data_IF_073445970399
#
_entry.id   IF_073445970399
#
_cell.length_a   1.000
_cell.length_b   1.000
_cell.length_c   1.000
_cell.angle_alpha   90.00
_cell.angle_beta   90.00
_cell.angle_gamma   90.00
#
_symmetry.space_group_name_H-M   'P 1'
#
loop_
_entity.id
_entity.type
_entity.pdbx_description
1 polymer ?
#
# COMPACT_ATOMS: atom_id res chain seq x y z
N UNK A 1 1.20 13.28 -15.69
CA UNK A 1 1.25 11.82 -15.00
C UNK A 1 1.24 11.87 -13.45
N UNK A 2 2.04 12.22 -12.56
CA UNK A 2 1.93 12.41 -11.16
C UNK A 2 0.93 12.64 -10.27
N UNK A 3 -0.05 13.42 -11.07
CA UNK A 3 -1.57 13.50 -10.29
C UNK A 3 -2.28 12.79 -10.24
N UNK A 4 -2.18 11.49 -11.50
CA UNK A 4 -2.60 9.99 -11.44
C UNK A 4 -2.71 9.38 -10.53
N UNK A 5 -0.99 8.87 -10.09
CA UNK A 5 -0.34 8.21 -9.63
C UNK A 5 -0.73 8.99 -8.03
N UNK A 6 -0.72 10.34 -7.56
CA UNK A 6 -0.78 10.62 -6.24
C UNK A 6 -2.30 10.43 -5.99
N UNK A 7 -3.37 10.72 -7.46
CA UNK A 7 -5.13 10.53 -6.90
C UNK A 7 -5.22 8.85 -6.41
N UNK A 8 -4.37 7.77 -7.01
CA UNK A 8 -4.69 6.46 -6.36
C UNK A 8 -4.44 6.20 -5.47
N UNK A 9 -2.98 6.54 -4.75
CA UNK A 9 -2.36 7.06 -3.75
C UNK A 9 -3.18 7.31 -2.45
N UNK A 10 -4.04 8.52 -2.84
CA UNK A 10 -4.89 9.57 -1.74
C UNK A 10 -6.29 8.65 -1.70
N UNK A 11 -6.70 7.25 -2.35
CA UNK A 11 -7.89 6.74 -2.21
C UNK A 11 -7.32 5.72 -1.04
N UNK A 12 -6.23 5.12 -0.67
CA UNK A 12 -5.82 4.25 0.46
C UNK A 12 -6.66 4.91 1.57
N UNK A 13 -7.08 3.99 3.10
CA UNK A 13 -7.32 4.12 4.05
C UNK A 13 -7.33 3.58 4.59
N UNK A 14 -7.14 3.31 6.60
CA UNK A 14 -6.86 3.15 7.70
C UNK A 14 -7.72 1.94 7.49
N UNK A 15 -8.94 1.78 7.52
CA UNK A 15 -9.97 1.33 7.16
C UNK A 15 -10.46 0.26 6.37
N UNK A 16 -9.47 0.38 5.29
CA UNK A 16 -9.62 -0.64 4.19
C UNK A 16 -9.89 -2.03 4.50
N UNK A 17 -10.80 -2.95 3.95
CA UNK A 17 -10.53 -4.00 3.94
C UNK A 17 -9.47 -4.88 3.59
N UNK A 18 -9.07 -5.83 3.73
CA UNK A 18 -8.18 -6.41 3.09
C UNK A 18 -8.24 -6.64 1.75
N UNK A 19 -9.03 -7.33 0.89
CA UNK A 19 -9.66 -6.98 -0.59
C UNK A 19 -9.55 -5.99 -0.79
N UNK A 20 -10.28 -4.89 -0.40
CA UNK A 20 -9.87 -3.35 -0.59
C UNK A 20 -9.05 -2.84 -0.96
N UNK A 21 -7.98 -3.26 0.36
CA UNK A 21 -6.92 -2.55 -0.24
C UNK A 21 -5.47 -2.91 -1.17
N UNK A 22 -5.90 -4.42 -1.03
CA UNK A 22 -5.08 -5.27 -2.11
C UNK A 22 -5.44 -4.75 -3.61
N UNK A 23 -6.48 -4.07 -3.81
CA UNK A 23 -7.34 -3.80 -5.15
C UNK A 23 -6.90 -2.19 -5.49
N UNK A 24 -6.67 -1.34 -4.02
CA UNK A 24 -5.93 0.08 -4.22
C UNK A 24 -4.56 -0.30 -4.27
N UNK A 25 -3.75 -1.13 -3.83
CA UNK A 25 -2.12 -1.42 -3.80
C UNK A 25 -1.59 -1.30 -5.34
N UNK A 26 -2.80 -2.38 -5.93
CA UNK A 26 -2.89 -3.00 -7.20
C UNK A 26 -2.70 -1.78 -8.29
N UNK A 27 -3.29 -0.94 -8.43
CA UNK A 27 -3.64 0.56 -9.02
C UNK A 27 -2.67 1.39 -8.52
N UNK A 28 -1.87 1.39 -7.59
CA UNK A 28 -1.52 2.54 -7.09
C UNK A 28 0.18 2.07 -7.77
N UNK A 29 0.62 0.69 -7.51
CA UNK A 29 1.80 0.12 -7.83
C UNK A 29 1.96 -0.24 -9.58
N UNK A 30 0.36 -0.52 -10.24
CA UNK A 30 0.43 0.00 -11.80
C UNK A 30 0.71 1.27 -12.10
N UNK A 31 -0.27 2.05 -11.59
CA UNK A 31 0.30 3.48 -12.14
C UNK A 31 1.91 4.18 -12.01
N UNK A 32 2.38 3.42 -10.90
CA UNK A 32 3.50 3.92 -10.52
C UNK A 32 4.23 3.67 -11.69
N UNK A 33 4.57 2.26 -11.97
CA UNK A 33 5.60 1.37 -13.05
C UNK A 33 5.02 1.63 -14.46
N UNK A 34 4.28 1.93 -14.84
CA UNK A 34 3.61 2.60 -16.45
C UNK A 34 4.19 4.13 -16.12
N UNK A 35 3.96 5.27 -15.23
CA UNK A 35 4.33 6.30 -15.58
C UNK A 35 6.14 6.39 -15.52
N UNK A 36 6.63 5.75 -14.09
CA UNK A 36 7.85 6.33 -13.73
C UNK A 36 9.03 5.09 -13.47
N UNK A 37 8.28 3.99 -14.17
CA UNK A 37 9.51 2.85 -14.86
C UNK A 37 9.85 1.95 -13.13
N UNK A 38 9.56 2.07 -12.15
CA UNK A 38 9.42 1.59 -10.79
C UNK A 38 8.52 1.17 -9.71
N UNK A 39 8.46 0.86 -8.60
CA UNK A 39 8.02 0.80 -7.32
C UNK A 39 7.90 1.78 -6.80
N UNK A 40 6.69 2.63 -6.29
CA UNK A 40 6.69 3.61 -5.40
C UNK A 40 7.77 3.16 -3.69
N UNK A 41 8.33 3.53 -3.72
CA UNK A 41 9.35 4.18 -2.68
C UNK A 41 8.87 3.48 -1.07
N UNK A 42 7.61 4.37 -1.23
CA UNK A 42 6.44 4.06 0.28
C UNK A 42 5.65 3.65 0.45
N UNK A 43 5.46 2.20 -0.31
CA UNK A 43 4.90 1.42 -0.49
C UNK A 43 4.35 0.49 0.52
N UNK A 44 5.42 0.16 1.48
CA UNK A 44 6.07 0.06 2.64
C UNK A 44 5.10 -0.14 3.95
N UNK A 45 4.78 1.68 3.69
CA UNK A 45 3.79 2.65 4.86
C UNK A 45 2.19 2.09 4.68
N UNK A 46 2.10 1.62 3.50
CA UNK A 46 0.55 1.12 2.95
C UNK A 46 0.20 -0.57 3.06
N UNK A 47 1.07 -1.11 3.24
CA UNK A 47 0.93 -2.97 3.62
C UNK A 47 0.76 -3.19 4.84
N UNK A 48 -0.34 -3.34 5.28
CA UNK A 48 -0.23 -3.85 6.89
C UNK A 48 0.37 -5.26 6.85
N UNK A 49 -0.42 -6.43 6.09
CA UNK A 49 -0.19 -7.41 6.42
C UNK A 49 0.02 -8.19 4.65
N UNK A 50 0.76 -9.56 4.65
CA UNK A 50 0.96 -9.90 3.33
C UNK A 50 -0.44 -10.05 2.48
N UNK A 51 -1.60 -9.93 2.99
CA UNK A 51 -3.02 -10.40 2.77
C UNK A 51 -3.46 -9.04 1.81
N UNK A 52 -2.60 -7.77 2.18
CA UNK A 52 -2.51 -6.82 1.65
C UNK A 52 -2.35 -6.59 0.48
N UNK A 53 -0.96 -7.58 0.24
CA UNK A 53 0.32 -7.52 -1.29
C UNK A 53 -1.09 -8.27 -2.48
N UNK A 54 -1.02 -7.33 -3.68
CA UNK A 54 -1.16 -7.49 -5.26
C UNK A 54 -0.53 -8.90 -5.15
N UNK A 55 -1.88 -10.12 -5.44
CA UNK A 55 -1.18 -11.42 -5.68
C UNK A 55 -0.23 -11.51 -7.07
N UNK A 56 -0.23 -10.87 -8.15
CA UNK A 56 0.10 -10.63 -9.60
C UNK A 56 1.66 -9.99 -9.29
N UNK A 57 2.05 -9.84 -7.60
CA UNK A 57 3.52 -8.74 -7.81
C UNK A 57 3.73 -9.27 -6.33
N UNK A 58 3.43 -10.24 -6.33
CA UNK A 58 3.33 -10.71 -4.51
C UNK A 58 5.24 -10.91 -4.41
N UNK A 59 5.89 -11.38 -5.22
CA UNK A 59 6.92 -11.89 -5.13
C UNK A 59 8.23 -10.81 -4.67
N UNK A 60 7.95 -9.75 -5.86
CA UNK A 60 8.63 -8.43 -6.10
C UNK A 60 8.40 -7.53 -4.97
N UNK A 61 6.94 -7.03 -4.22
CA UNK A 61 7.01 -6.51 -3.46
C UNK A 61 7.65 -6.93 -1.93
N UNK A 62 7.09 -8.58 -1.94
CA UNK A 62 7.70 -8.99 -0.51
C UNK A 62 9.16 -8.69 -0.62
N UNK A 63 10.30 -8.95 -1.78
CA UNK A 63 11.85 -8.64 -1.51
C UNK A 63 11.86 -7.05 -0.76
N UNK A 64 10.77 -5.85 -1.40
CA UNK A 64 11.20 -5.11 -0.63
C UNK A 64 10.91 -4.60 0.35
N UNK A 65 9.67 -4.96 0.50
CA UNK A 65 8.87 -4.85 1.95
C UNK A 65 10.46 -5.66 3.32
N UNK A 66 11.05 -6.83 2.87
CA UNK A 66 11.98 -7.34 3.45
C UNK A 66 13.35 -6.06 3.06
N UNK A 67 13.80 -5.63 2.72
CA UNK A 67 14.55 -5.02 2.36
C UNK A 67 14.53 -3.46 3.23
N UNK A 68 13.10 -3.23 3.35
CA UNK A 68 12.82 -2.03 4.32
C UNK A 68 12.80 -2.22 5.58
N UNK A 69 12.75 -3.45 5.76
CA UNK A 69 13.05 -3.94 7.48
C UNK A 69 11.40 -4.05 7.84
N UNK A 70 10.34 -3.86 6.97
CA UNK A 70 9.00 -3.95 7.11
C UNK A 70 8.61 -5.59 7.98
N UNK A 71 7.42 -4.94 9.01
CA UNK A 71 6.87 -5.76 9.59
C UNK A 71 5.74 -5.87 9.62
N UNK A 72 4.72 -6.95 9.72
CA UNK A 72 3.22 -6.84 9.94
C UNK A 72 2.82 -5.92 11.23
N UNK A 73 1.75 -5.47 10.99
CA UNK A 73 0.78 -4.74 11.63
C UNK A 73 -0.49 -4.63 12.04
N UNK A 74 -1.02 -4.56 13.06
CA UNK A 74 -2.68 -4.56 13.30
C UNK A 74 -3.09 -4.01 12.69
N UNK A 75 -4.44 -4.22 12.28
CA UNK A 75 -5.58 -3.14 11.96
C UNK A 75 -5.13 -1.85 12.84
N UNK A 76 -5.20 -0.85 12.47
CA UNK A 76 -5.24 0.20 13.55
C UNK A 76 -7.17 0.89 13.76
N UNK A 77 -7.46 1.29 15.08
CA UNK A 77 -9.08 1.52 14.88
C UNK A 77 -8.76 3.01 14.28
N UNK A 78 -9.98 3.18 13.25
CA UNK A 78 -9.88 4.66 12.74
C UNK A 78 -10.22 5.59 13.14
N UNK A 79 -10.75 5.37 14.20
CA UNK A 79 -11.46 6.58 15.17
C UNK A 79 -10.04 7.18 15.62
N UNK A 80 -10.03 8.94 15.68
CA UNK A 80 -9.53 10.05 15.92
C UNK A 80 -10.01 10.02 17.28
N UNK A 81 -9.79 9.70 18.26
CA UNK A 81 -10.49 10.78 19.64
C UNK A 81 -9.37 10.83 20.67
N UNK A 82 -9.59 12.13 21.58
CA UNK A 82 -8.56 12.72 22.44
C UNK A 82 -8.92 12.27 23.49
N UNK A 83 -7.90 11.28 24.11
CA UNK A 83 -8.10 10.53 24.96
C UNK A 83 -7.69 11.59 26.13
N UNK A 84 -9.24 12.49 26.91
CA UNK A 84 -9.07 12.96 27.91
C UNK A 84 -9.06 12.05 29.12
#
# INVERSE_FOLDING_TARGET
EEAMVMAAKLCIRPNDTTKGRQIKLAHYVDLHERFFGSLPDDLHLYVRSEADIPLTKKEVIIKILKEKGWKPRRIPDPTLREVR
#
